data_IF_935472187257
#
_entry.id   IF_935472187257
#
_cell.length_a   1.000
_cell.length_b   1.000
_cell.length_c   1.000
_cell.angle_alpha   90.00
_cell.angle_beta   90.00
_cell.angle_gamma   90.00
#
_symmetry.space_group_name_H-M   'P 1'
#
loop_
_entity.id
_entity.type
_entity.pdbx_description
1 polymer ?
#
# COMPACT_ATOMS: atom_id res chain seq x y z
N UNK A 1 -43.46 -54.57 -10.41
CA UNK A 1 -44.26 -54.65 -9.51
C UNK A 1 -43.30 -54.52 -7.71
N UNK A 2 -44.36 -53.44 -7.02
CA UNK A 2 -44.14 -53.31 -5.51
C UNK A 2 -42.84 -53.42 -4.92
N UNK A 3 -42.26 -52.25 -4.49
CA UNK A 3 -42.74 -51.25 -3.43
C UNK A 3 -42.54 -51.64 -1.76
N UNK A 4 -42.28 -50.87 -1.03
CA UNK A 4 -41.98 -50.97 0.46
C UNK A 4 -41.41 -51.63 1.30
N UNK A 5 -40.54 -51.28 2.48
CA UNK A 5 -40.24 -50.36 2.92
C UNK A 5 -39.71 -50.67 4.37
N UNK A 6 -38.85 -49.36 4.69
CA UNK A 6 -38.26 -49.23 6.14
C UNK A 6 -37.81 -47.87 6.56
N UNK A 7 -37.73 -47.79 7.57
CA UNK A 7 -38.21 -46.81 8.13
C UNK A 7 -37.28 -46.13 9.43
N UNK A 8 -36.45 -45.43 8.75
CA UNK A 8 -35.30 -44.56 9.66
C UNK A 8 -35.58 -43.52 9.99
N UNK A 9 -35.62 -43.10 11.65
CA UNK A 9 -36.12 -41.78 12.58
C UNK A 9 -35.78 -40.68 11.59
N UNK A 10 -37.00 -39.79 11.97
CA UNK A 10 -36.28 -38.32 11.97
C UNK A 10 -35.10 -38.05 12.88
N UNK A 11 -34.15 -37.45 12.05
CA UNK A 11 -33.28 -36.66 13.09
C UNK A 11 -33.79 -35.38 13.00
N UNK A 12 -34.29 -34.92 14.11
CA UNK A 12 -34.78 -32.81 14.18
C UNK A 12 -33.09 -32.33 14.01
N UNK A 13 -33.20 -31.47 13.33
CA UNK A 13 -32.27 -30.68 13.44
C UNK A 13 -31.98 -29.74 14.50
N UNK A 14 -30.71 -29.50 15.32
CA UNK A 14 -30.51 -28.85 16.41
C UNK A 14 -30.86 -27.05 16.60
N UNK A 15 -32.13 -27.04 17.10
CA UNK A 15 -32.57 -25.86 17.21
C UNK A 15 -31.39 -24.56 18.01
N UNK A 16 -30.64 -23.92 17.45
CA UNK A 16 -30.08 -22.86 18.36
C UNK A 16 -29.98 -21.69 17.07
N UNK A 17 -31.21 -21.05 17.08
CA UNK A 17 -31.00 -19.42 16.75
C UNK A 17 -30.72 -18.91 17.90
N UNK A 18 -29.29 -18.70 18.14
CA UNK A 18 -29.00 -17.59 18.96
C UNK A 18 -28.62 -16.61 19.09
N UNK A 19 -29.37 -15.54 19.12
CA UNK A 19 -29.49 -13.91 19.13
C UNK A 19 -28.14 -13.50 19.28
N UNK A 20 -27.97 -12.32 17.87
CA UNK A 20 -26.60 -12.04 18.19
C UNK A 20 -27.47 -10.42 18.32
N UNK A 21 -27.55 -10.63 20.19
CA UNK A 21 -27.59 -9.29 20.77
C UNK A 21 -26.71 -8.74 20.97
N UNK A 22 -25.93 -7.46 20.14
CA UNK A 22 -24.86 -6.29 20.37
C UNK A 22 -23.79 -6.41 20.44
N UNK A 23 -23.34 -7.51 19.24
CA UNK A 23 -22.37 -7.87 18.77
C UNK A 23 -21.74 -6.52 17.70
N UNK A 24 -20.57 -5.43 18.18
CA UNK A 24 -19.53 -4.84 17.20
C UNK A 24 -18.42 -6.12 17.23
N UNK A 25 -18.59 -6.39 15.83
CA UNK A 25 -17.93 -7.34 15.29
C UNK A 25 -16.50 -6.55 15.55
N UNK A 26 -15.54 -6.84 16.36
CA UNK A 26 -13.93 -6.27 16.57
C UNK A 26 -13.22 -6.68 15.06
N UNK A 27 -12.84 -5.43 14.47
CA UNK A 27 -12.18 -5.90 13.16
C UNK A 27 -10.66 -6.24 13.54
N UNK A 28 -10.64 -7.45 13.31
CA UNK A 28 -9.42 -8.28 13.65
C UNK A 28 -7.77 -8.04 12.69
N UNK A 29 -8.06 -6.86 12.03
CA UNK A 29 -7.02 -6.31 11.06
C UNK A 29 -6.19 -5.90 12.24
N UNK A 30 -4.90 -6.80 11.56
CA UNK A 30 -3.59 -6.62 13.35
C UNK A 30 -2.36 -6.48 11.63
N UNK A 31 -1.48 -5.65 11.89
CA UNK A 31 -0.44 -5.64 11.56
C UNK A 31 0.84 -6.77 11.74
N UNK A 32 1.75 -7.37 10.66
CA UNK A 32 2.36 -8.04 11.25
C UNK A 32 3.25 -7.97 11.95
N UNK A 33 3.55 -8.18 13.63
CA UNK A 33 3.96 -7.87 14.32
C UNK A 33 5.80 -7.77 14.46
N UNK A 34 5.83 -8.77 13.98
CA UNK A 34 7.64 -8.72 12.87
C UNK A 34 7.85 -7.04 12.41
N UNK A 35 7.20 -6.57 11.36
CA UNK A 35 6.92 -5.70 11.01
C UNK A 35 6.93 -4.16 11.40
N UNK A 36 6.40 -4.44 13.15
CA UNK A 36 6.35 -3.64 13.46
C UNK A 36 7.74 -3.19 14.12
N UNK A 37 8.05 -4.33 14.58
CA UNK A 37 9.29 -4.38 15.39
C UNK A 37 10.69 -3.83 14.23
N UNK A 38 10.73 -4.38 13.59
CA UNK A 38 12.09 -4.02 12.38
C UNK A 38 11.55 -2.14 11.63
N UNK A 39 10.50 -1.89 11.92
CA UNK A 39 10.35 -0.33 11.48
C UNK A 39 10.18 0.67 12.47
N UNK A 40 10.54 -0.08 13.91
CA UNK A 40 11.23 1.34 14.70
C UNK A 40 12.30 1.91 14.58
N UNK A 41 13.29 1.41 14.30
CA UNK A 41 14.17 2.00 13.68
C UNK A 41 14.83 2.25 12.26
N UNK A 42 13.58 3.31 11.87
CA UNK A 42 13.49 3.96 10.04
C UNK A 42 15.02 4.65 9.86
N UNK A 43 15.63 4.91 8.71
CA UNK A 43 16.14 5.73 8.37
C UNK A 43 15.84 7.41 8.66
N UNK A 44 14.48 7.13 8.26
CA UNK A 44 13.38 8.23 8.34
C UNK A 44 12.65 8.80 9.19
N UNK A 45 12.98 7.91 10.24
CA UNK A 45 12.28 8.39 12.09
C UNK A 45 13.58 9.07 12.43
N UNK A 46 14.92 8.11 12.04
CA UNK A 46 16.01 8.56 12.97
C UNK A 46 15.95 10.22 12.26
N UNK A 47 16.38 10.52 11.16
CA UNK A 47 16.61 11.88 10.53
C UNK A 47 15.29 12.72 10.74
N UNK A 48 13.96 12.32 11.24
CA UNK A 48 13.31 13.31 11.68
C UNK A 48 13.21 13.13 12.85
N UNK A 49 13.55 12.44 14.04
CA UNK A 49 14.21 12.99 15.55
C UNK A 49 15.53 13.64 15.51
N UNK A 50 15.99 13.75 14.27
CA UNK A 50 17.40 14.82 14.14
C UNK A 50 16.92 16.35 14.00
N UNK A 51 15.92 16.05 12.99
CA UNK A 51 15.55 17.79 12.87
C UNK A 51 14.69 18.15 13.88
N UNK A 52 13.97 17.02 14.62
CA UNK A 52 13.14 18.01 15.69
C UNK A 52 13.75 18.58 16.79
N UNK A 53 14.89 17.97 16.93
CA UNK A 53 15.97 18.52 17.88
C UNK A 53 16.38 19.45 17.22
N UNK A 54 16.65 19.89 16.26
CA UNK A 54 17.49 21.11 16.12
C UNK A 54 17.26 22.28 16.85
N UNK A 55 18.29 23.01 17.17
CA UNK A 55 17.78 24.28 17.72
C UNK A 55 17.57 25.35 17.02
N UNK A 56 15.99 26.08 17.03
CA UNK A 56 15.39 26.98 16.42
C UNK A 56 16.09 27.98 16.42
N UNK A 57 16.89 28.68 17.50
CA UNK A 57 18.14 29.84 17.50
C UNK A 57 19.29 29.90 16.58
N UNK A 58 19.57 28.79 16.09
CA UNK A 58 20.48 28.47 15.45
C UNK A 58 20.24 29.05 13.92
N UNK A 59 20.59 30.03 13.11
CA UNK A 59 20.29 30.65 11.84
C UNK A 59 21.17 29.81 10.82
N UNK A 60 22.05 29.31 11.00
CA UNK A 60 22.61 27.97 9.90
C UNK A 60 21.97 27.07 8.97
N UNK A 61 22.24 26.97 7.68
CA UNK A 61 21.12 26.00 6.72
C UNK A 61 21.49 24.64 7.32
N UNK A 62 20.79 24.21 7.27
CA UNK A 62 20.83 22.46 7.95
C UNK A 62 20.68 22.07 6.46
N UNK A 63 22.13 21.25 6.31
CA UNK A 63 22.63 19.97 5.42
C UNK A 63 21.53 18.97 5.02
N UNK A 64 20.45 17.92 4.81
CA UNK A 64 20.26 16.66 5.14
C UNK A 64 21.12 16.28 4.32
N UNK A 65 21.90 14.86 4.60
CA UNK A 65 22.60 13.99 3.35
C UNK A 65 21.88 12.98 3.67
N UNK A 66 21.04 13.08 4.23
CA UNK A 66 19.87 11.51 4.82
C UNK A 66 18.82 11.01 3.79
N UNK A 67 18.69 12.23 2.91
CA UNK A 67 17.40 12.51 2.13
C UNK A 67 18.01 11.95 0.87
N UNK A 68 17.04 10.74 0.31
CA UNK A 68 17.23 10.32 -0.46
C UNK A 68 16.56 10.29 -2.09
N UNK A 69 15.55 11.22 -2.24
CA UNK A 69 14.72 11.40 -3.18
C UNK A 69 15.43 13.04 -3.25
N UNK A 70 16.05 12.96 -4.94
CA UNK A 70 17.21 14.29 -5.53
C UNK A 70 16.04 15.10 -5.65
N UNK A 71 14.49 15.28 -5.96
CA UNK A 71 13.86 15.98 -6.74
C UNK A 71 13.72 17.45 -5.19
N UNK A 72 13.88 17.04 -4.00
CA UNK A 72 14.17 17.74 -2.96
C UNK A 72 14.64 19.28 -3.32
N UNK A 73 15.89 18.86 -3.97
CA UNK A 73 17.15 20.12 -4.16
C UNK A 73 16.64 20.06 -6.11
N UNK A 74 16.71 22.38 -5.66
CA UNK A 74 16.25 22.67 -6.72
C UNK A 74 17.33 22.65 -8.37
N UNK A 75 18.41 21.86 -8.02
CA UNK A 75 19.59 21.40 -9.16
C UNK A 75 19.46 20.35 -10.01
N UNK A 76 18.59 19.40 -9.40
CA UNK A 76 18.25 17.89 -9.62
C UNK A 76 16.86 18.52 -10.50
N UNK A 77 16.83 18.70 -11.41
CA UNK A 77 15.85 18.54 -13.01
C UNK A 77 15.50 17.49 -13.70
N UNK A 78 14.59 17.09 -14.02
CA UNK A 78 14.39 15.76 -14.82
C UNK A 78 14.93 16.68 -16.42
N UNK A 79 15.46 16.08 -17.68
CA UNK A 79 15.75 16.19 -18.50
C UNK A 79 14.74 17.12 -18.89
N UNK A 80 14.71 17.83 -20.27
CA UNK A 80 13.94 18.35 -21.20
C UNK A 80 13.27 17.55 -22.23
N UNK A 81 14.33 16.69 -22.63
CA UNK A 81 14.21 15.06 -23.51
C UNK A 81 12.73 14.68 -22.96
N UNK A 82 13.18 14.22 -21.78
CA UNK A 82 11.50 13.65 -21.21
C UNK A 82 10.51 14.23 -20.61
N UNK A 83 10.84 15.41 -20.99
CA UNK A 83 9.18 16.62 -20.83
C UNK A 83 8.96 16.15 -21.92
N UNK A 84 9.20 16.31 -23.22
CA UNK A 84 8.65 16.71 -24.23
C UNK A 84 8.74 15.02 -24.82
N UNK A 85 9.08 14.08 -23.99
CA UNK A 85 8.68 12.96 -24.45
C UNK A 85 6.91 12.53 -24.06
N UNK A 86 7.10 13.27 -22.26
CA UNK A 86 5.96 12.72 -21.93
C UNK A 86 4.56 13.87 -22.26
N UNK A 87 4.60 15.21 -22.89
CA UNK A 87 3.97 15.61 -23.48
C UNK A 87 3.49 14.81 -24.79
N UNK A 88 4.55 14.77 -25.52
CA UNK A 88 4.23 13.59 -27.11
C UNK A 88 3.25 12.87 -26.91
N UNK A 89 3.88 11.86 -25.55
CA UNK A 89 3.04 10.76 -25.53
C UNK A 89 1.24 11.37 -24.66
N UNK A 90 1.45 12.11 -24.34
CA UNK A 90 -0.13 12.49 -23.65
C UNK A 90 -0.97 12.92 -24.93
N UNK A 91 -0.14 14.12 -25.68
CA UNK A 91 -0.96 14.44 -26.93
C UNK A 91 -0.94 12.99 -28.44
N UNK A 92 -0.66 12.00 -27.90
CA UNK A 92 -0.73 10.61 -28.95
C UNK A 92 -1.93 10.07 -28.85
N UNK A 93 -2.37 9.98 -27.46
CA UNK A 93 -3.17 9.64 -26.77
C UNK A 93 -3.48 7.76 -26.69
N UNK A 94 -2.09 7.87 -26.75
CA UNK A 94 -2.03 5.78 -27.62
C UNK A 94 -1.70 5.13 -26.49
N UNK A 95 -1.31 5.71 -25.56
CA UNK A 95 -0.92 5.18 -23.89
C UNK A 95 -1.87 5.16 -23.13
N UNK A 96 -2.68 5.41 -23.05
CA UNK A 96 -4.39 5.94 -21.51
C UNK A 96 -4.86 4.23 -21.15
N UNK A 97 -4.74 3.40 -22.09
CA UNK A 97 -4.97 1.97 -21.72
C UNK A 97 -4.14 1.38 -20.77
N UNK A 98 -4.69 -0.09 -20.47
CA UNK A 98 -3.63 -0.66 -19.39
C UNK A 98 -2.41 -1.06 -19.86
N UNK A 99 -1.06 -1.09 -19.85
CA UNK A 99 -0.42 -2.22 -20.19
C UNK A 99 0.03 -3.34 -20.16
N UNK A 100 0.25 -4.39 -20.81
CA UNK A 100 0.88 -5.48 -20.28
C UNK A 100 1.81 -5.76 -19.01
N UNK A 101 1.37 -7.03 -17.83
CA UNK A 101 2.05 -6.65 -16.64
C UNK A 101 3.45 -6.40 -16.49
N UNK A 102 4.66 -6.61 -17.81
CA UNK A 102 6.01 -6.81 -17.69
C UNK A 102 6.24 -5.15 -18.26
N UNK A 103 5.15 -4.13 -18.71
CA UNK A 103 5.60 -2.87 -19.27
C UNK A 103 5.30 -3.30 -21.01
N UNK A 104 5.00 -2.13 -21.61
CA UNK A 104 4.88 -2.16 -23.35
C UNK A 104 6.21 -1.97 -23.93
N UNK A 105 6.21 -3.03 -25.02
CA UNK A 105 7.80 -3.71 -25.62
C UNK A 105 8.55 -2.56 -25.86
N UNK A 106 8.24 -1.26 -26.16
CA UNK A 106 8.92 -0.34 -26.94
C UNK A 106 9.66 0.38 -25.29
N UNK A 107 9.08 0.24 -23.94
CA UNK A 107 9.70 0.87 -22.95
C UNK A 107 10.89 -0.12 -22.26
N UNK A 108 10.63 -1.79 -22.94
CA UNK A 108 11.43 -2.27 -22.28
C UNK A 108 12.87 -3.31 -22.85
N UNK A 109 12.92 -1.90 -23.97
CA UNK A 109 14.13 -2.54 -24.80
C UNK A 109 15.26 -1.49 -25.02
#
# INVERSE_FOLDING_TARGET
>A
MEAKMEIGSRDQPPKHEEKLENGSRKWHFHGKQELNRASSLSVRGILKAITDNLNEADQRPTIMLGRGDPSEYPCFRTTPIAEDALVDAIRSAKFNCYAPAIGILPARR
#
